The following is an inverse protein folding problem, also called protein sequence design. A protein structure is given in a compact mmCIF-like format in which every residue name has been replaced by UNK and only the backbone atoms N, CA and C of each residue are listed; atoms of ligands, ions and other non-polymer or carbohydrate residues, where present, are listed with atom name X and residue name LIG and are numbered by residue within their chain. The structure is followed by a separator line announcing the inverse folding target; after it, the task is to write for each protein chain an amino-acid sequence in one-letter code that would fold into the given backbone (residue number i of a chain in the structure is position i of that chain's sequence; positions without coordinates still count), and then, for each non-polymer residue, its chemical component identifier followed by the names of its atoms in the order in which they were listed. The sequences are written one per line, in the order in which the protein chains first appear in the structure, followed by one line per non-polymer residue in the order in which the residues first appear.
data_IF_065938758283
#
_entry.id   IF_065938758283
#
_cell.length_a   1.000
_cell.length_b   1.000
_cell.length_c   1.000
_cell.angle_alpha   90.00
_cell.angle_beta   90.00
_cell.angle_gamma   90.00
#
_symmetry.space_group_name_H-M   'P 1'
#
loop_
_entity.id
_entity.type
_entity.pdbx_description
1 polymer ?
#
# COMPACT_ATOMS: atom_id res chain seq x y z
N UNK A 1 2.98 6.48 -3.15
CA UNK A 1 2.33 7.52 -3.80
C UNK A 1 1.90 8.39 -3.36
N UNK A 2 1.64 9.09 -1.88
CA UNK A 2 1.39 10.06 -1.60
C UNK A 2 0.46 9.73 -0.57
N UNK A 3 -0.27 8.95 -0.95
CA UNK A 3 -1.45 7.77 -0.04
C UNK A 3 -2.44 9.48 0.17
N UNK A 4 -3.78 8.80 0.87
CA UNK A 4 -5.02 9.23 1.33
C UNK A 4 -4.53 11.10 1.04
N UNK A 5 -3.65 11.49 1.32
CA UNK A 5 -2.64 13.29 1.18
C UNK A 5 -2.70 13.68 -0.08
N UNK A 6 -2.34 13.35 -0.98
CA UNK A 6 -1.30 13.88 -2.11
C UNK A 6 -1.68 13.39 -3.01
N UNK A 7 -2.05 11.84 -3.25
CA UNK A 7 -2.90 11.10 -4.30
C UNK A 7 -4.03 10.97 -4.03
N UNK A 8 -4.67 11.14 -3.36
CA UNK A 8 -6.32 11.20 -3.09
C UNK A 8 -6.76 10.55 -2.10
N UNK A 9 -8.25 10.43 -2.17
CA UNK A 9 -9.00 9.58 -1.08
C UNK A 9 -10.52 9.60 -1.63
N UNK A 10 -10.27 8.93 -2.70
CA UNK A 10 -11.86 8.69 -3.68
C UNK A 10 -12.56 7.33 -2.69
N UNK A 11 -13.10 7.60 -1.92
CA UNK A 11 -14.40 6.19 -1.12
C UNK A 11 -14.15 5.51 -1.87
N UNK A 12 -13.97 3.94 -1.43
CA UNK A 12 -14.18 2.54 -2.25
C UNK A 12 -12.62 2.42 -3.06
N UNK A 13 -12.15 3.42 -3.24
CA UNK A 13 -10.72 2.87 -4.32
C UNK A 13 -9.61 3.08 -3.64
N UNK A 14 -9.38 3.41 -2.85
CA UNK A 14 -8.29 3.93 -1.65
C UNK A 14 -8.06 3.13 -1.08
N UNK A 15 -8.41 1.49 -0.78
CA UNK A 15 -7.93 0.45 -0.59
C UNK A 15 -7.12 -0.34 -1.51
N UNK A 16 -7.70 -0.32 -2.67
CA UNK A 16 -7.13 -1.06 -4.03
C UNK A 16 -6.05 -0.22 -4.43
N UNK A 17 -6.12 1.14 -4.10
CA UNK A 17 -4.77 1.78 -4.87
C UNK A 17 -3.49 1.38 -3.51
N UNK A 18 -3.74 1.62 -2.31
CA UNK A 18 -2.93 1.01 -1.07
C UNK A 18 -2.40 -0.26 -1.50
N UNK A 19 -3.22 -1.30 -2.02
CA UNK A 19 -2.89 -3.11 -2.43
C UNK A 19 -1.84 -2.98 -3.74
N UNK A 20 -2.45 -1.84 -4.28
CA UNK A 20 -1.58 -1.39 -5.86
C UNK A 20 -0.03 -1.30 -5.39
N UNK A 21 0.42 -0.15 -4.79
CA UNK A 21 1.24 0.66 -4.38
C UNK A 21 2.37 -0.20 -3.83
N UNK A 22 1.79 -0.86 -2.75
CA UNK A 22 2.18 -1.92 -2.20
C UNK A 22 2.93 -3.45 -3.04
N UNK A 23 2.04 -4.09 -4.06
CA UNK A 23 2.61 -4.82 -5.44
C UNK A 23 3.59 -4.34 -6.23
N UNK A 24 3.49 -2.53 -6.42
CA UNK A 24 4.24 -2.50 -7.47
C UNK A 24 5.70 -2.20 -6.35
N UNK A 25 6.11 -1.84 -5.74
CA UNK A 25 7.50 -2.07 -4.58
C UNK A 25 7.66 -3.49 -4.46
N UNK A 26 6.53 -4.50 -4.06
CA UNK A 26 7.32 -6.09 -3.54
C UNK A 26 7.92 -6.35 -5.21
N UNK A 27 7.13 -5.69 -6.19
CA UNK A 27 7.95 -6.13 -7.39
C UNK A 27 9.03 -5.75 -8.07
N UNK A 28 9.54 -4.56 -7.45
CA UNK A 28 10.30 -3.18 -8.03
C UNK A 28 10.06 -2.96 -8.66
N UNK A 29 8.96 -2.52 -8.75
CA UNK A 29 8.36 -2.12 -10.16
C UNK A 29 7.87 -0.12 -10.15
N UNK A 30 7.97 0.11 -8.55
CA UNK A 30 7.40 1.40 -8.07
C UNK A 30 8.30 2.55 -8.66
N UNK A 31 9.15 2.58 -9.73
CA UNK A 31 9.99 3.37 -10.21
C UNK A 31 10.65 4.32 -9.66
N UNK A 32 10.82 5.90 -9.67
CA UNK A 32 11.55 6.43 -8.94
C UNK A 32 11.10 6.72 -7.25
N UNK A 33 9.36 5.85 -7.16
CA UNK A 33 9.72 5.79 -5.78
C UNK A 33 9.59 4.25 -4.68
N UNK A 34 10.28 3.69 -5.98
CA UNK A 34 10.75 2.65 -4.83
C UNK A 34 11.75 2.45 -3.67
N UNK A 35 10.93 1.96 -2.75
CA UNK A 35 11.93 1.88 -0.92
C UNK A 35 13.01 0.92 -1.70
N UNK A 36 14.21 1.89 -0.97
CA UNK A 36 15.53 1.60 -0.68
C UNK A 36 15.45 1.04 0.38
N UNK A 37 15.46 -0.57 0.28
CA UNK A 37 15.57 -1.36 1.68
C UNK A 37 16.95 -2.02 1.58
N UNK A 38 17.87 -2.16 2.80
CA UNK A 38 18.25 -3.42 3.51
C UNK A 38 18.84 -4.37 3.31
N UNK A 39 17.37 -5.28 3.08
CA UNK A 39 16.97 -6.62 2.65
C UNK A 39 16.07 -6.80 1.62
N UNK A 40 16.07 -7.63 0.94
CA UNK A 40 14.88 -8.26 0.24
C UNK A 40 13.37 -8.28 0.17
N UNK A 41 12.63 -7.37 -0.27
CA UNK A 41 11.01 -6.79 0.05
C UNK A 41 11.03 -7.83 0.13
N UNK A 42 10.66 -8.67 0.80
CA UNK A 42 9.48 -10.21 0.54
C UNK A 42 7.94 -9.86 0.97
N UNK A 43 7.82 -8.93 2.01
CA UNK A 43 6.30 -9.10 2.37
C UNK A 43 5.79 -7.37 2.79
N UNK A 44 4.73 -7.52 2.34
CA UNK A 44 3.89 -6.20 2.79
C UNK A 44 2.96 -6.04 3.34
N UNK A 45 2.63 -5.02 4.10
CA UNK A 45 0.57 -4.91 5.09
C UNK A 45 0.31 -3.62 4.56
N UNK A 46 -0.86 -3.63 4.16
CA UNK A 46 -2.04 -2.75 3.94
C UNK A 46 -2.73 -2.33 5.12
N UNK A 47 -3.33 -1.28 5.71
CA UNK A 47 -3.76 -0.97 6.82
C UNK A 47 -5.22 0.01 6.24
N UNK A 48 -6.06 -0.58 5.99
CA UNK A 48 -7.16 0.59 5.42
C UNK A 48 -8.38 0.78 6.84
N UNK A 49 -8.70 2.19 7.29
CA UNK A 49 -9.32 2.67 8.40
C UNK A 49 -10.44 3.19 7.64
N UNK A 50 -11.36 3.05 8.31
CA UNK A 50 -13.15 3.64 7.58
C UNK A 50 -13.61 4.61 8.24
N UNK A 51 -14.59 4.82 8.29
CA UNK A 51 -15.14 6.10 9.24
C UNK A 51 -14.54 6.59 10.03
N UNK A 52 -14.79 6.78 11.51
CA UNK A 52 -14.11 7.16 12.31
C UNK A 52 -12.92 6.15 13.33
N UNK A 53 -12.49 5.29 12.44
CA UNK A 53 -11.73 4.03 13.18
C UNK A 53 -12.87 3.05 13.59
N UNK A 54 -13.88 2.88 13.32
CA UNK A 54 -15.15 1.68 13.16
C UNK A 54 -14.68 0.65 12.64
N UNK A 55 -14.08 0.37 11.33
CA UNK A 55 -13.66 -0.93 10.78
C UNK A 55 -12.37 -0.56 10.49
N UNK A 56 -11.13 -1.36 10.55
CA UNK A 56 -10.42 -1.75 10.16
C UNK A 56 -10.22 -3.10 9.35
N UNK A 57 -9.38 -2.56 8.13
CA UNK A 57 -9.18 -4.01 7.36
C UNK A 57 -7.59 -4.14 7.10
N UNK A 58 -6.74 -5.31 7.44
CA UNK A 58 -5.38 -5.45 7.07
C UNK A 58 -5.12 -6.52 6.00
N UNK A 59 -4.06 -6.19 5.50
CA UNK A 59 -3.83 -7.53 4.38
C UNK A 59 -2.14 -7.56 4.51
N UNK A 60 -2.25 -8.87 4.87
CA UNK A 60 -0.45 -9.12 4.50
C UNK A 60 -0.41 -9.60 2.89
N UNK A 61 0.40 -9.30 2.55
CA UNK A 61 1.04 -9.73 0.97
C UNK A 61 2.33 -10.01 0.99
N UNK A 62 2.37 -11.30 0.00
CA UNK A 62 3.46 -11.99 0.06
C UNK A 62 4.21 -12.35 -1.10
N UNK A 63 5.58 -11.91 -1.68
CA UNK A 63 6.21 -12.31 -2.27
C UNK A 63 7.39 -13.53 -2.81
N UNK A 64 6.92 -14.67 -3.54
CA UNK A 64 7.98 -15.97 -3.48
C UNK A 64 9.20 -15.50 -4.26
#
# INVERSE_FOLDING_TARGET
NGGLKADGNPMGATGGAQVFEVVQQLKGEAGDRQVDADKDLRFGCVLELEGFGTKAYLTVLGRD
#
